data_IF_939330967093
#
_entry.id   IF_939330967093
#
_cell.length_a   1.000
_cell.length_b   1.000
_cell.length_c   1.000
_cell.angle_alpha   90.00
_cell.angle_beta   90.00
_cell.angle_gamma   90.00
#
_symmetry.space_group_name_H-M   'P 1'
#
loop_
_entity.id
_entity.type
_entity.pdbx_description
1 polymer ?
#
# COMPACT_ATOMS: atom_id res chain seq x y z
N UNK A 1 -2.92 29.09 21.77
CA UNK A 1 -2.42 29.14 20.95
C UNK A 1 -1.67 27.57 20.56
N UNK A 2 -1.79 26.28 21.07
CA UNK A 2 -1.50 25.07 21.04
C UNK A 2 -1.73 24.16 19.96
N UNK A 3 -3.29 24.56 19.64
CA UNK A 3 -3.68 24.29 18.51
C UNK A 3 -3.27 23.82 17.21
N UNK A 4 -2.58 25.15 16.49
CA UNK A 4 -2.12 25.61 15.28
C UNK A 4 -1.26 24.74 14.83
N UNK A 5 -0.25 24.13 15.33
CA UNK A 5 0.36 22.90 14.62
C UNK A 5 -0.43 21.44 14.46
N UNK A 6 -1.07 21.12 14.90
CA UNK A 6 -2.68 20.00 15.27
C UNK A 6 -3.35 20.07 14.15
N UNK A 7 -3.90 21.35 13.54
CA UNK A 7 -4.66 21.71 12.61
C UNK A 7 -4.90 21.16 11.21
N UNK A 8 -3.71 21.16 10.95
CA UNK A 8 -3.11 20.48 9.87
C UNK A 8 -3.27 18.99 9.37
N UNK A 9 -3.85 18.26 10.79
CA UNK A 9 -3.86 17.07 10.62
C UNK A 9 -5.34 16.68 10.94
N UNK A 10 -5.91 17.69 11.25
CA UNK A 10 -7.86 17.12 11.32
C UNK A 10 -8.01 17.24 9.99
N UNK A 11 -9.29 16.56 9.26
CA UNK A 11 -9.76 16.00 8.24
C UNK A 11 -10.65 17.82 8.02
N UNK A 12 -10.32 17.93 6.86
CA UNK A 12 -10.58 18.71 6.17
C UNK A 12 -12.01 18.72 5.74
N UNK A 13 -13.28 19.64 6.68
CA UNK A 13 -14.32 19.69 5.90
C UNK A 13 -15.40 20.83 6.06
N UNK A 14 -15.86 21.08 4.85
CA UNK A 14 -16.56 22.32 3.95
C UNK A 14 -18.04 22.31 3.85
N UNK A 15 -18.54 23.33 4.55
CA UNK A 15 -19.93 23.21 5.00
C UNK A 15 -20.59 21.83 5.16
N UNK A 16 -19.76 21.33 6.69
CA UNK A 16 -20.34 20.15 7.09
C UNK A 16 -20.08 18.87 6.06
N UNK A 17 -19.38 18.88 5.74
CA UNK A 17 -18.73 17.76 4.07
C UNK A 17 -17.14 17.15 4.40
N UNK A 18 -16.87 16.31 4.73
CA UNK A 18 -15.81 15.87 4.81
C UNK A 18 -14.40 15.80 3.60
N UNK A 19 -13.81 16.30 3.37
CA UNK A 19 -13.01 16.91 1.88
C UNK A 19 -12.30 15.38 1.74
N UNK A 20 -12.09 14.52 2.74
CA UNK A 20 -11.17 13.27 2.79
C UNK A 20 -11.33 12.61 1.54
N UNK A 21 -12.70 12.56 0.76
CA UNK A 21 -12.41 11.33 -0.47
C UNK A 21 -12.02 12.13 -1.26
N UNK A 22 -12.32 13.66 -1.52
CA UNK A 22 -11.93 14.11 -2.50
C UNK A 22 -10.06 13.91 -2.71
N UNK A 23 -9.57 14.19 -1.88
CA UNK A 23 -7.97 14.18 -1.39
C UNK A 23 -7.63 12.58 -1.83
N UNK A 24 -8.24 11.53 -1.58
CA UNK A 24 -8.00 10.25 -1.82
C UNK A 24 -7.64 10.13 -3.23
N UNK A 25 -9.37 10.78 -4.04
CA UNK A 25 -8.76 10.24 -5.34
C UNK A 25 -8.37 11.86 -6.45
N UNK A 26 -7.58 12.57 -5.64
CA UNK A 26 -6.90 13.67 -6.23
C UNK A 26 -5.58 13.17 -7.15
N UNK A 27 -4.80 11.87 -5.97
CA UNK A 27 -3.61 11.32 -7.13
C UNK A 27 -3.64 10.28 -8.14
N UNK A 28 -4.60 10.10 -8.10
CA UNK A 28 -4.67 8.75 -9.34
C UNK A 28 -5.34 9.98 -10.63
N UNK A 29 -6.19 11.24 -10.37
CA UNK A 29 -6.40 11.75 -11.81
C UNK A 29 -5.08 12.68 -12.28
N UNK A 30 -3.70 12.81 -11.14
CA UNK A 30 -2.87 13.05 -11.61
C UNK A 30 -1.50 12.08 -12.70
N UNK A 31 -2.09 11.10 -12.71
CA UNK A 31 -1.54 10.52 -13.38
C UNK A 31 -2.01 9.99 -15.13
N UNK A 32 -2.03 10.78 -15.94
CA UNK A 32 -2.27 10.35 -17.77
C UNK A 32 -2.77 9.14 -17.47
N UNK A 33 -4.29 8.58 -18.14
CA UNK A 33 -4.56 7.60 -19.26
C UNK A 33 -3.63 7.27 -20.01
N UNK A 34 -3.39 5.74 -20.45
CA UNK A 34 -2.69 5.56 -21.72
C UNK A 34 -3.07 5.82 -22.53
N UNK A 35 -2.84 6.60 -24.14
CA UNK A 35 -3.42 6.59 -25.35
C UNK A 35 -3.43 4.54 -25.81
N UNK A 36 -4.18 4.42 -26.51
CA UNK A 36 -4.30 3.29 -27.21
C UNK A 36 -3.06 3.23 -28.50
N UNK A 37 -2.11 4.69 -28.65
CA UNK A 37 -1.22 4.68 -29.44
C UNK A 37 -0.21 3.93 -29.64
N UNK A 38 0.65 3.94 -30.72
CA UNK A 38 2.15 2.84 -30.35
C UNK A 38 3.31 3.77 -30.06
N UNK A 39 3.39 4.80 -30.39
CA UNK A 39 3.86 6.08 -29.70
C UNK A 39 3.06 7.18 -29.24
N UNK A 40 3.47 6.90 -27.62
CA UNK A 40 2.77 7.77 -26.86
C UNK A 40 3.64 8.98 -26.05
N UNK A 41 2.49 9.99 -25.28
CA UNK A 41 3.73 10.88 -24.63
C UNK A 41 5.12 10.71 -23.73
N UNK A 42 5.96 11.74 -24.00
CA UNK A 42 6.94 11.18 -23.05
C UNK A 42 6.58 11.00 -21.63
N UNK A 43 5.79 11.50 -20.73
CA UNK A 43 5.32 11.52 -19.71
C UNK A 43 5.02 10.25 -19.52
N UNK A 44 4.15 9.23 -20.47
CA UNK A 44 3.11 8.34 -20.31
C UNK A 44 4.68 7.43 -20.36
N UNK A 45 5.61 7.61 -21.42
CA UNK A 45 6.52 7.01 -21.45
C UNK A 45 7.39 6.62 -20.24
N UNK A 46 7.59 7.56 -19.45
CA UNK A 46 8.56 7.37 -18.17
C UNK A 46 7.97 6.91 -17.16
N UNK A 47 6.33 7.17 -17.23
CA UNK A 47 5.65 6.35 -16.57
C UNK A 47 5.44 4.89 -16.29
N UNK A 48 5.27 4.31 -17.63
CA UNK A 48 5.01 2.73 -17.77
C UNK A 48 6.37 2.64 -17.72
N UNK A 49 7.88 3.05 -17.89
CA UNK A 49 8.60 2.75 -17.75
C UNK A 49 9.13 2.24 -15.66
N UNK A 50 8.45 3.58 -15.53
CA UNK A 50 8.73 3.60 -13.37
C UNK A 50 7.63 2.31 -13.15
N UNK A 51 6.24 2.09 -13.46
CA UNK A 51 5.61 1.10 -13.58
C UNK A 51 5.67 -0.34 -13.57
N UNK A 52 6.74 -0.16 -14.74
CA UNK A 52 7.02 -1.67 -15.13
C UNK A 52 8.89 -1.89 -14.10
N UNK A 53 9.12 -1.29 -13.80
CA UNK A 53 10.56 -1.45 -12.91
C UNK A 53 10.25 -1.29 -11.54
N UNK A 54 8.70 -0.66 -10.97
CA UNK A 54 8.64 -1.27 -9.48
C UNK A 54 7.76 -2.56 -9.58
N UNK A 55 7.49 -3.12 -10.66
CA UNK A 55 6.37 -4.64 -10.71
C UNK A 55 7.69 -5.65 -10.96
N UNK A 56 8.48 -5.41 -11.65
CA UNK A 56 9.81 -6.03 -11.81
C UNK A 56 10.25 -6.35 -10.25
N UNK A 57 10.89 -5.39 -9.46
CA UNK A 57 11.19 -5.04 -8.05
C UNK A 57 10.17 -5.87 -7.23
N UNK A 58 9.04 -5.71 -7.65
CA UNK A 58 8.51 -6.73 -6.45
C UNK A 58 8.03 -8.01 -6.74
N UNK A 59 8.08 -8.60 -7.90
CA UNK A 59 7.70 -9.59 -8.21
C UNK A 59 8.98 -10.44 -8.31
N UNK A 60 9.95 -9.81 -8.17
CA UNK A 60 11.43 -10.87 -8.70
C UNK A 60 11.52 -12.01 -7.04
N UNK A 61 11.36 -11.80 -5.98
CA UNK A 61 11.12 -12.41 -4.76
C UNK A 61 10.42 -13.16 -4.79
N UNK A 62 9.20 -13.33 -5.44
CA UNK A 62 7.87 -14.23 -5.54
C UNK A 62 7.98 -15.23 -6.50
N UNK A 63 7.01 -16.15 -6.25
CA UNK A 63 6.72 -17.46 -7.10
C UNK A 63 6.04 -17.11 -8.14
N UNK A 64 5.82 -17.34 -9.36
CA UNK A 64 4.78 -17.58 -10.49
C UNK A 64 3.47 -17.21 -10.44
N UNK A 65 3.10 -18.38 -8.53
CA UNK A 65 1.61 -17.82 -8.40
C UNK A 65 1.15 -16.69 -7.53
N UNK A 66 2.23 -15.77 -7.09
CA UNK A 66 2.31 -14.76 -6.28
C UNK A 66 2.50 -13.62 -7.40
N UNK A 67 2.83 -13.65 -8.77
CA UNK A 67 2.41 -12.43 -9.82
C UNK A 67 0.93 -12.57 -9.88
N UNK A 68 -0.13 -12.95 -9.91
CA UNK A 68 -1.28 -12.59 -9.45
C UNK A 68 -1.34 -11.44 -8.71
N UNK A 69 -0.88 -11.29 -7.65
CA UNK A 69 -1.13 -9.94 -6.67
C UNK A 69 -0.35 -8.93 -7.21
N UNK A 70 0.43 -8.83 -8.61
CA UNK A 70 1.10 -8.35 -9.13
C UNK A 70 0.40 -6.34 -9.24
N UNK A 71 -0.97 -6.86 -9.70
CA UNK A 71 -1.42 -5.29 -9.99
C UNK A 71 -2.20 -4.82 -8.61
N UNK A 72 -2.43 -5.32 -7.42
CA UNK A 72 -2.99 -4.80 -6.33
C UNK A 72 -1.63 -3.93 -5.58
N UNK A 73 -0.81 -4.87 -5.26
CA UNK A 73 0.47 -4.86 -4.62
C UNK A 73 1.50 -2.87 -5.35
N UNK A 74 1.42 -3.09 -6.76
CA UNK A 74 2.01 -1.73 -7.47
C UNK A 74 1.26 -0.93 -7.62
N UNK A 75 -0.51 -1.07 -8.00
CA UNK A 75 -1.34 0.23 -7.80
C UNK A 75 -1.46 0.41 -6.25
N UNK A 76 -1.24 -0.52 -5.04
CA UNK A 76 -1.03 0.43 -3.44
C UNK A 76 0.55 1.15 -3.41
N UNK A 77 1.20 0.70 -3.90
CA UNK A 77 2.77 1.09 -3.66
C UNK A 77 2.73 2.71 -4.31
N UNK A 78 2.07 2.49 -5.73
CA UNK A 78 1.98 4.25 -6.09
C UNK A 78 0.93 4.96 -5.58
N UNK A 79 0.36 4.29 -5.32
CA UNK A 79 -1.12 5.23 -4.55
C UNK A 79 -0.28 5.57 -3.38
N UNK A 80 0.16 5.39 -2.49
CA UNK A 80 0.99 5.80 -1.32
C UNK A 80 2.30 6.47 -1.43
N UNK A 81 2.86 6.57 -2.42
CA UNK A 81 3.98 6.92 -2.80
C UNK A 81 3.13 8.61 -3.33
N UNK A 82 2.24 8.39 -4.17
CA UNK A 82 1.96 9.93 -4.68
C UNK A 82 1.24 10.49 -3.36
N UNK A 83 -0.14 9.85 -2.45
CA UNK A 83 -0.44 10.63 -1.63
C UNK A 83 0.69 11.44 -0.47
N UNK A 84 2.04 10.36 -0.59
CA UNK A 84 2.59 11.08 0.31
C UNK A 84 3.98 12.03 0.01
N UNK A 85 4.00 11.69 -1.29
CA UNK A 85 4.66 13.30 -2.11
C UNK A 85 3.85 14.27 -2.62
N UNK A 86 2.44 13.81 -2.65
CA UNK A 86 1.58 15.35 -2.90
C UNK A 86 1.73 15.90 -1.06
N UNK A 87 2.16 15.50 0.14
CA UNK A 87 2.30 15.99 1.32
C UNK A 87 3.12 16.56 1.40
N UNK A 88 4.39 16.52 1.12
CA UNK A 88 5.37 17.52 1.00
C UNK A 88 5.05 18.63 0.48
N UNK A 89 4.00 19.13 -0.30
CA UNK A 89 3.66 20.19 -0.31
C UNK A 89 2.82 21.61 0.82
N UNK A 90 3.15 22.31 0.78
CA UNK A 90 2.64 23.61 1.73
C UNK A 90 0.95 23.56 1.69
N UNK A 91 0.81 23.40 3.36
CA UNK A 91 -0.72 23.69 3.35
C UNK A 91 -1.69 22.17 2.73
N UNK A 92 -1.12 21.08 2.33
CA UNK A 92 -1.78 19.98 1.92
C UNK A 92 -2.11 19.13 3.07
N UNK A 93 -3.36 18.66 3.11
CA UNK A 93 -3.65 17.59 3.88
C UNK A 93 -3.16 15.98 3.11
N UNK A 94 -2.68 15.43 4.25
CA UNK A 94 -2.90 13.49 3.79
C UNK A 94 -3.56 12.79 4.39
N UNK A 95 -4.37 12.30 3.96
CA UNK A 95 -4.88 11.22 4.47
C UNK A 95 -4.17 10.04 4.88
N UNK A 96 -2.95 9.67 4.69
CA UNK A 96 -2.00 8.67 5.39
C UNK A 96 -1.50 9.20 6.71
N UNK A 97 -2.22 10.68 7.42
CA UNK A 97 -1.61 10.89 8.25
C UNK A 97 -2.04 10.20 9.51
N UNK A 98 -3.84 9.64 9.18
CA UNK A 98 -4.62 9.50 9.65
C UNK A 98 -4.39 7.55 10.21
N UNK A 99 -4.50 7.10 10.84
CA UNK A 99 -4.28 5.97 11.86
C UNK A 99 -5.15 5.29 10.85
N UNK A 100 -6.51 5.74 11.16
CA UNK A 100 -7.91 4.92 10.23
C UNK A 100 -7.64 4.91 9.17
N UNK A 101 -7.20 5.67 7.89
CA UNK A 101 -6.47 5.37 6.90
C UNK A 101 -5.85 4.20 6.92
N UNK A 102 -4.83 3.54 7.44
CA UNK A 102 -3.35 3.20 6.96
C UNK A 102 -4.08 1.51 7.85
N UNK A 103 -4.44 1.88 8.89
CA UNK A 103 -5.48 0.58 9.34
C UNK A 103 -6.46 0.21 8.18
N UNK A 104 -6.95 0.50 7.76
CA UNK A 104 -8.39 -0.01 6.42
C UNK A 104 -7.46 -0.60 5.29
N UNK A 105 -6.31 0.05 4.88
CA UNK A 105 -5.33 -0.56 3.82
C UNK A 105 -4.62 -1.80 4.31
N UNK A 106 -4.19 -1.53 5.45
CA UNK A 106 -3.25 -2.52 5.59
C UNK A 106 -3.95 -3.97 6.38
N UNK A 107 -4.99 -4.32 6.98
CA UNK A 107 -5.48 -4.86 7.58
C UNK A 107 -6.19 -6.09 6.93
N UNK A 108 -7.19 -5.44 6.17
CA UNK A 108 -7.58 -6.32 4.55
C UNK A 108 -6.23 -6.90 3.87
N UNK A 109 -5.73 -6.37 3.57
CA UNK A 109 -4.22 -6.97 2.90
C UNK A 109 -3.72 -7.85 3.68
N UNK A 110 -2.99 -7.45 5.02
CA UNK A 110 -2.65 -8.74 5.63
C UNK A 110 -3.25 -9.82 5.91
N UNK A 111 -4.59 -9.60 6.22
CA UNK A 111 -5.67 -10.65 6.24
C UNK A 111 -5.81 -11.33 5.07
N UNK A 112 -5.87 -10.97 3.48
CA UNK A 112 -5.89 -11.63 2.63
C UNK A 112 -5.01 -12.69 2.58
N UNK A 113 -3.49 -12.35 2.88
CA UNK A 113 -2.10 -13.00 2.50
C UNK A 113 -2.39 -14.26 3.50
N UNK A 114 -2.59 -13.68 4.59
CA UNK A 114 -2.67 -14.89 6.09
C UNK A 114 -3.89 -15.57 5.42
N UNK A 115 -4.78 -15.37 5.28
CA UNK A 115 -6.17 -16.37 4.60
C UNK A 115 -5.70 -17.31 3.54
N UNK A 116 -4.80 -16.76 2.30
CA UNK A 116 -4.19 -17.28 1.46
C UNK A 116 -3.10 -18.56 1.66
N UNK A 117 -2.68 -18.24 2.52
CA UNK A 117 -1.48 -19.16 2.89
C UNK A 117 -1.77 -20.32 3.90
N UNK A 118 -3.32 -20.32 4.77
CA UNK A 118 -3.76 -21.37 5.56
C UNK A 118 -4.71 -22.08 4.47
N UNK A 119 -5.04 -21.33 4.03
CA UNK A 119 -6.35 -22.44 2.48
C UNK A 119 -5.22 -23.29 1.41
N UNK A 120 -4.02 -22.34 1.18
CA UNK A 120 -3.60 -22.99 -0.11
C UNK A 120 -2.29 -24.65 0.89
N UNK A 121 -1.81 -23.62 1.17
CA UNK A 121 -0.62 -24.83 2.73
C UNK A 121 -0.65 -24.69 3.94
N UNK A 122 -1.81 -25.05 4.59
CA UNK A 122 -2.20 -24.92 6.67
C UNK A 122 -0.95 -25.74 7.04
N UNK A 123 -0.65 -26.42 6.55
CA UNK A 123 0.69 -26.85 7.53
C UNK A 123 2.03 -26.18 7.50
N UNK A 124 2.50 -26.08 6.24
CA UNK A 124 3.76 -24.70 6.11
C UNK A 124 3.03 -23.79 6.99
N UNK A 125 2.11 -23.40 6.84
CA UNK A 125 1.53 -21.63 7.22
C UNK A 125 1.77 -21.65 8.49
N UNK A 126 1.10 -22.92 9.55
CA UNK A 126 1.29 -23.14 10.69
C UNK A 126 2.70 -23.10 11.45
N UNK A 127 3.89 -24.04 10.14
CA UNK A 127 4.59 -24.34 11.21
C UNK A 127 5.99 -23.50 10.61
N UNK A 128 5.64 -21.84 9.51
CA UNK A 128 6.34 -20.63 10.17
C UNK A 128 6.20 -19.98 11.93
N UNK A 129 5.17 -20.48 12.21
CA UNK A 129 5.14 -20.26 13.90
C UNK A 129 6.71 -20.63 14.66
N UNK A 130 7.27 -21.27 14.40
CA UNK A 130 8.12 -22.46 14.72
C UNK A 130 9.87 -21.82 13.91
N UNK A 131 10.31 -21.40 14.66
CA UNK A 131 11.98 -21.63 13.43
C UNK A 131 12.55 -23.08 13.68
N UNK A 132 13.07 -23.25 12.89
CA UNK A 132 13.56 -24.40 12.69
C UNK A 132 14.95 -24.22 13.33
N UNK A 133 15.60 -25.83 14.06
CA UNK A 133 16.26 -26.25 14.48
C UNK A 133 16.39 -25.42 16.06
N UNK A 134 14.92 -25.36 16.72
CA UNK A 134 14.16 -25.22 17.95
C UNK A 134 14.86 -25.85 18.95
N UNK A 135 15.66 -25.59 20.03
CA UNK A 135 15.75 -26.36 21.57
C UNK A 135 14.21 -27.23 21.60
N UNK A 136 13.81 -28.23 22.11
CA UNK A 136 12.40 -28.66 22.33
C UNK A 136 12.21 -27.44 23.64
N UNK A 137 13.09 -27.53 25.02
CA UNK A 137 12.48 -26.68 26.14
C UNK A 137 12.04 -25.48 25.67
N UNK A 138 12.87 -24.91 24.61
CA UNK A 138 12.07 -23.37 24.42
C UNK A 138 11.07 -22.97 23.41
N UNK A 139 10.12 -24.18 23.08
CA UNK A 139 9.23 -24.14 22.03
C UNK A 139 7.73 -23.65 22.74
N UNK A 140 7.76 -23.65 24.06
CA UNK A 140 6.39 -22.96 24.36
C UNK A 140 6.53 -21.64 24.36
N UNK A 141 7.94 -21.16 25.12
CA UNK A 141 7.85 -19.42 25.03
C UNK A 141 8.13 -18.76 23.89
N UNK A 142 8.41 -19.61 22.63
CA UNK A 142 8.29 -18.97 21.45
C UNK A 142 6.90 -19.08 20.54
N UNK A 143 5.98 -19.69 21.26
CA UNK A 143 4.70 -19.58 20.44
C UNK A 143 3.93 -18.70 21.20
N UNK A 144 3.78 -18.97 22.44
CA UNK A 144 3.14 -18.03 23.62
C UNK A 144 3.38 -16.81 22.93
#
# INVERSE_FOLDING_TARGET
MNLNFFDQFSSPSLLGIPLILISMTFPALLIPSLDNRWITNRLSTLQLWFINLVTKQLMMPLDKKGHKWALILTSLMIFLLLINLLGLLPYTFTPTTQLSMNLALAFPLWLATLLTGLRNQPSASLGHLLPEGTPTPLIPALIL
#
